data_IF_897851068023
#
_entry.id   IF_897851068023
#
_cell.length_a   1.000
_cell.length_b   1.000
_cell.length_c   1.000
_cell.angle_alpha   90.00
_cell.angle_beta   90.00
_cell.angle_gamma   90.00
#
_symmetry.space_group_name_H-M   'P 1'
#
loop_
_entity.id
_entity.type
_entity.pdbx_description
1 polymer ?
#
# COMPACT_ATOMS: atom_id res chain seq x y z
N UNK A 1 0.38 -18.19 -5.31
CA UNK A 1 -0.26 -18.22 -4.41
C UNK A 1 -1.11 -17.31 -4.67
N UNK A 2 -2.02 -16.66 -3.33
CA UNK A 2 -3.48 -16.36 -3.70
C UNK A 2 -3.43 -15.01 -4.13
N UNK A 3 -4.41 -14.45 -4.70
CA UNK A 3 -4.49 -12.72 -4.88
C UNK A 3 -4.49 -12.01 -3.82
N UNK A 4 -3.70 -10.70 -3.41
CA UNK A 4 -3.53 -10.14 -2.31
C UNK A 4 -3.67 -8.77 -2.48
N UNK A 5 -5.10 -7.59 -1.73
CA UNK A 5 -4.58 -5.89 -1.57
C UNK A 5 -2.76 -5.77 -1.41
N UNK A 6 -2.62 -5.25 -2.02
CA UNK A 6 -0.84 -4.87 -1.65
C UNK A 6 -1.01 -2.89 -1.36
N UNK A 7 -0.20 -2.85 -0.13
CA UNK A 7 -0.31 -1.70 -0.19
C UNK A 7 1.00 -1.06 0.18
N UNK A 8 1.20 0.09 -0.17
CA UNK A 8 2.15 0.95 -0.32
C UNK A 8 2.54 2.07 0.71
N UNK A 9 3.06 1.89 1.59
CA UNK A 9 2.98 2.75 3.16
C UNK A 9 4.47 3.29 2.98
N UNK A 10 4.60 5.01 3.47
CA UNK A 10 5.27 5.59 3.71
C UNK A 10 5.41 6.10 5.21
N UNK A 11 5.93 5.51 5.87
CA UNK A 11 5.98 5.77 7.43
C UNK A 11 6.73 6.65 7.90
N UNK A 12 6.38 8.08 8.73
CA UNK A 12 7.20 9.16 9.23
C UNK A 12 7.89 8.41 10.33
N UNK A 13 7.35 7.65 10.84
CA UNK A 13 7.80 6.73 12.28
C UNK A 13 7.23 5.62 12.14
N UNK A 14 8.33 4.28 11.43
CA UNK A 14 8.15 2.59 11.43
C UNK A 14 7.53 2.16 12.77
N UNK A 15 6.79 1.43 12.54
CA UNK A 15 6.49 0.55 13.44
C UNK A 15 7.20 0.02 14.26
N UNK A 16 7.39 -0.18 15.83
CA UNK A 16 8.36 -1.27 16.52
C UNK A 16 7.92 -2.33 16.14
N UNK A 17 6.72 -2.92 15.61
CA UNK A 17 6.42 -4.34 15.36
C UNK A 17 5.48 -4.48 14.31
N UNK A 18 6.62 -4.78 13.22
CA UNK A 18 5.90 -4.06 11.88
C UNK A 18 4.78 -5.41 11.45
N UNK A 19 5.31 -7.10 11.72
CA UNK A 19 3.99 -7.91 11.74
C UNK A 19 3.12 -8.05 12.40
N UNK A 20 2.98 -7.30 13.67
CA UNK A 20 1.96 -6.56 14.47
C UNK A 20 0.98 -5.93 13.81
N UNK A 21 2.01 -4.58 13.21
CA UNK A 21 1.37 -3.68 12.40
C UNK A 21 0.45 -4.31 11.36
N UNK A 22 1.21 -4.98 10.67
CA UNK A 22 0.14 -5.69 9.39
C UNK A 22 -0.90 -6.65 9.47
N UNK A 23 -0.69 -7.21 10.77
CA UNK A 23 -1.97 -8.08 11.40
C UNK A 23 -3.45 -7.58 11.90
N UNK A 24 -2.68 -6.18 12.50
CA UNK A 24 -3.34 -5.53 12.96
C UNK A 24 -4.42 -4.66 11.80
N UNK A 25 -3.72 -4.08 11.00
CA UNK A 25 -4.46 -3.63 9.56
C UNK A 25 -5.27 -4.34 8.84
N UNK A 26 -4.83 -5.82 8.94
CA UNK A 26 -5.55 -6.64 8.40
C UNK A 26 -7.08 -7.44 9.08
N UNK A 27 -7.07 -7.18 10.11
CA UNK A 27 -8.11 -7.52 11.24
C UNK A 27 -8.98 -6.05 11.23
N UNK A 28 -8.75 -4.80 11.29
CA UNK A 28 -9.43 -3.46 11.02
C UNK A 28 -9.98 -3.63 9.63
N UNK A 29 -9.29 -4.58 8.48
CA UNK A 29 -9.99 -4.48 7.24
C UNK A 29 -10.98 -5.54 7.17
N UNK A 30 -10.88 -5.98 7.49
CA UNK A 30 -12.19 -7.25 7.96
C UNK A 30 -13.19 -6.68 8.58
N UNK A 31 -12.99 -6.30 9.71
CA UNK A 31 -13.77 -5.70 10.34
C UNK A 31 -14.48 -4.63 9.84
N UNK A 32 -14.23 -4.38 9.27
CA UNK A 32 -14.79 -2.55 8.16
C UNK A 32 -15.43 -3.02 6.69
N UNK A 33 -15.08 -3.86 6.28
CA UNK A 33 -15.31 -4.65 4.93
C UNK A 33 -15.69 -6.17 5.26
N UNK A 34 -16.98 -6.35 5.38
CA UNK A 34 -17.30 -7.75 5.08
C UNK A 34 -17.36 -8.87 4.14
N UNK A 35 -17.11 -7.81 2.62
CA UNK A 35 -16.74 -8.58 1.66
C UNK A 35 -15.10 -9.03 1.82
N UNK A 36 -14.49 -8.24 1.87
CA UNK A 36 -12.59 -8.41 2.42
C UNK A 36 -12.96 -9.55 3.65
N UNK A 37 -14.05 -9.72 4.14
CA UNK A 37 -13.75 -10.73 5.35
C UNK A 37 -14.09 -12.32 4.71
N UNK A 38 -14.70 -11.67 3.98
CA UNK A 38 -15.85 -13.21 3.06
C UNK A 38 -14.32 -13.62 2.05
N UNK A 39 -13.76 -13.09 1.51
CA UNK A 39 -12.83 -13.39 0.66
C UNK A 39 -11.26 -14.26 1.50
N UNK A 40 -11.10 -13.31 2.57
CA UNK A 40 -9.96 -14.06 3.66
C UNK A 40 -10.15 -15.09 4.12
N UNK A 41 -11.90 -15.19 4.42
CA UNK A 41 -12.45 -16.63 5.30
C UNK A 41 -12.40 -17.57 4.33
N UNK A 42 -12.96 -17.17 3.14
CA UNK A 42 -13.04 -18.52 2.16
C UNK A 42 -11.87 -18.70 0.98
N UNK A 43 -10.32 -18.27 2.04
CA UNK A 43 -9.16 -18.88 0.90
C UNK A 43 -9.56 -18.40 -0.56
N UNK A 44 -9.95 -17.20 -0.88
CA UNK A 44 -10.31 -16.20 -2.17
C UNK A 44 -9.17 -15.29 -2.34
N UNK A 45 -8.92 -14.28 -0.88
CA UNK A 45 -7.68 -13.59 -0.82
C UNK A 45 -6.52 -14.08 0.12
N UNK A 46 -5.42 -14.05 -0.17
CA UNK A 46 -4.72 -13.97 1.27
C UNK A 46 -4.67 -12.83 2.18
N UNK A 47 -4.04 -12.75 3.33
CA UNK A 47 -3.34 -11.14 3.71
C UNK A 47 -3.77 -9.87 3.16
N UNK A 48 -3.44 -9.09 3.74
CA UNK A 48 -2.84 -7.78 2.80
C UNK A 48 -1.40 -7.70 2.60
N UNK A 49 -0.48 -6.79 1.58
CA UNK A 49 0.69 -7.26 1.67
C UNK A 49 1.16 -5.84 1.85
N UNK A 50 1.97 -5.61 2.48
CA UNK A 50 2.64 -4.09 2.39
C UNK A 50 4.23 -4.04 2.35
N UNK A 51 4.24 -2.83 1.10
CA UNK A 51 5.78 -2.80 0.73
C UNK A 51 5.69 -1.28 1.49
N UNK A 52 7.22 -1.25 2.34
CA UNK A 52 7.60 -0.13 3.10
C UNK A 52 8.14 1.10 2.05
N UNK A 53 7.98 2.15 2.39
CA UNK A 53 8.36 3.19 0.78
C UNK A 53 9.76 4.05 1.86
N UNK A 54 10.45 4.19 1.00
CA UNK A 54 11.62 5.38 1.24
C UNK A 54 10.85 6.88 1.57
N UNK A 55 11.34 7.46 2.67
CA UNK A 55 10.63 8.86 2.89
C UNK A 55 10.52 9.68 1.57
N UNK A 56 10.36 10.50 1.69
CA UNK A 56 9.15 11.11 -0.03
C UNK A 56 8.82 10.65 -1.18
N UNK A 57 8.90 9.09 -0.88
CA UNK A 57 8.56 8.10 -2.12
C UNK A 57 7.81 8.61 -2.84
N UNK A 58 6.69 9.03 -2.24
CA UNK A 58 5.36 9.66 -2.74
C UNK A 58 5.59 11.26 -3.73
N UNK A 59 5.92 12.38 -2.82
CA UNK A 59 6.57 13.05 -3.46
C UNK A 59 7.32 13.15 -4.29
N UNK A 60 8.17 12.41 -4.47
CA UNK A 60 9.61 11.79 -5.81
C UNK A 60 8.51 11.28 -7.01
N UNK A 61 7.61 10.57 -6.63
CA UNK A 61 6.42 10.16 -7.86
C UNK A 61 5.55 11.63 -8.14
N UNK A 62 4.93 12.16 -7.41
CA UNK A 62 4.78 13.44 -7.82
C UNK A 62 5.39 14.22 -8.65
N UNK A 63 6.86 14.50 -8.11
CA UNK A 63 8.04 15.15 -9.25
C UNK A 63 7.68 14.60 -10.37
N UNK A 64 8.32 12.91 -10.72
CA UNK A 64 8.11 12.62 -11.69
C UNK A 64 7.29 12.80 -13.19
N UNK A 65 5.85 12.86 -12.05
CA UNK A 65 4.32 12.75 -13.09
C UNK A 65 4.81 14.48 -13.82
N UNK A 66 5.17 15.65 -13.17
CA UNK A 66 5.37 16.89 -13.14
C UNK A 66 4.36 17.81 -12.32
N UNK A 67 3.62 16.92 -11.39
CA UNK A 67 2.62 17.34 -10.32
C UNK A 67 3.13 18.10 -9.27
N UNK A 68 4.24 18.41 -8.81
CA UNK A 68 4.97 18.45 -7.33
C UNK A 68 4.19 20.02 -7.66
N UNK A 69 3.96 20.56 -6.48
CA UNK A 69 3.07 22.27 -6.12
C UNK A 69 2.21 22.36 -6.87
N UNK A 70 0.98 21.63 -7.39
CA UNK A 70 -0.04 21.95 -8.06
C UNK A 70 -1.10 20.71 -7.11
N UNK A 71 -2.68 21.56 -7.40
CA UNK A 71 -3.65 20.42 -6.45
C UNK A 71 -4.16 19.11 -6.66
N UNK A 72 -2.88 18.37 -7.33
CA UNK A 72 -2.67 16.97 -7.78
C UNK A 72 -2.33 15.96 -6.87
N UNK A 73 -3.94 15.09 -6.47
CA UNK A 73 -3.81 14.50 -5.15
C UNK A 73 -3.03 13.32 -6.16
N UNK A 74 -2.10 12.32 -5.12
CA UNK A 74 -1.45 10.81 -5.20
C UNK A 74 -2.87 10.28 -5.24
N UNK A 75 -3.11 9.24 -6.20
CA UNK A 75 -4.42 8.35 -6.00
C UNK A 75 -4.06 7.39 -5.35
N UNK A 76 -5.01 7.00 -4.36
CA UNK A 76 -5.28 6.20 -2.95
C UNK A 76 -5.34 4.28 -3.39
N UNK A 77 -5.61 4.50 -4.67
CA UNK A 77 -6.29 3.23 -5.31
C UNK A 77 -5.95 3.37 -6.68
N UNK A 78 -5.40 2.45 -7.21
CA UNK A 78 -4.88 2.22 -8.75
C UNK A 78 -5.41 0.70 -9.38
N UNK A 79 -6.52 0.87 -10.27
CA UNK A 79 -6.18 -0.59 -11.24
C UNK A 79 -4.87 -1.14 -11.86
N UNK A 80 -4.21 -0.06 -11.95
CA UNK A 80 -2.63 -0.54 -12.59
C UNK A 80 -1.47 -0.33 -11.90
N UNK A 81 -0.77 -0.83 -12.06
CA UNK A 81 0.73 -1.15 -11.60
C UNK A 81 1.49 0.19 -11.96
N UNK A 82 1.47 0.85 -12.88
CA UNK A 82 2.43 2.36 -13.08
C UNK A 82 2.84 3.11 -11.77
N UNK A 83 2.14 3.01 -10.85
CA UNK A 83 2.69 3.77 -9.53
C UNK A 83 3.23 3.20 -8.75
N UNK A 84 2.67 1.79 -8.27
CA UNK A 84 3.40 0.49 -7.70
C UNK A 84 5.16 0.37 -8.11
N UNK A 85 5.14 0.16 -9.91
CA UNK A 85 6.33 -0.05 -10.50
C UNK A 85 7.42 1.18 -10.26
N UNK A 86 6.41 2.32 -10.39
CA UNK A 86 7.68 3.74 -10.17
C UNK A 86 7.88 3.65 -8.99
N UNK A 87 6.92 3.04 -7.63
CA UNK A 87 7.53 3.62 -6.22
C UNK A 87 8.73 2.11 -5.95
N UNK A 88 8.07 0.70 -6.42
CA UNK A 88 9.47 0.03 -6.25
C UNK A 88 10.51 0.11 -7.03
N UNK A 89 10.33 0.84 -7.99
CA UNK A 89 12.08 0.91 -8.56
C UNK A 89 12.52 2.05 -7.74
N UNK A 90 11.95 2.98 -7.11
CA UNK A 90 12.29 4.12 -6.05
C UNK A 90 12.94 3.59 -5.07
N UNK A 91 13.07 2.19 -4.34
CA UNK A 91 12.96 1.23 -3.19
C UNK A 91 14.17 0.74 -3.73
N UNK A 92 14.73 -0.10 -4.68
CA UNK A 92 15.66 -0.40 -4.56
C UNK A 92 17.18 0.61 -4.97
N UNK A 93 16.82 1.58 -5.43
CA UNK A 93 17.92 2.96 -5.47
C UNK A 93 17.95 3.56 -4.08
#
# INVERSE_FOLDING_TARGET
GLPYHEWFIEFEKEPENFEGFKSELDLQLRKRNTYYDDLISGNILQPLVITKLKKNAFQDYAKSEGKLGGQNKIPRLANDRKIALYLEKLNIL
#
